data_IF_727623594599
#
_entry.id   IF_727623594599
#
_cell.length_a   1.000
_cell.length_b   1.000
_cell.length_c   1.000
_cell.angle_alpha   90.00
_cell.angle_beta   90.00
_cell.angle_gamma   90.00
#
_symmetry.space_group_name_H-M   'P 1'
#
loop_
_entity.id
_entity.type
_entity.pdbx_description
1 polymer ?
#
# COMPACT_ATOMS: atom_id res chain seq x y z
N UNK A 1 21.81 33.37 -0.78
CA UNK A 1 22.40 31.60 -1.15
C UNK A 1 21.53 31.01 -1.34
N UNK A 2 21.73 30.25 -2.46
CA UNK A 2 20.34 29.25 -3.49
C UNK A 2 20.22 27.83 -2.08
N UNK A 3 19.23 27.52 -1.99
CA UNK A 3 18.64 26.06 -1.49
C UNK A 3 18.49 25.19 -2.61
N UNK A 4 19.77 24.14 -3.12
CA UNK A 4 20.18 23.90 -4.04
C UNK A 4 18.96 22.69 -3.53
N UNK A 5 17.67 22.32 -4.14
CA UNK A 5 17.01 21.67 -4.36
C UNK A 5 17.64 20.48 -5.42
N UNK A 6 18.52 19.62 -4.89
CA UNK A 6 18.92 18.06 -5.71
C UNK A 6 17.64 17.68 -6.12
N UNK A 7 17.65 18.70 -7.40
CA UNK A 7 16.34 17.91 -8.54
C UNK A 7 17.09 16.01 -9.14
N UNK A 8 16.34 15.82 -8.32
CA UNK A 8 16.69 14.21 -9.02
C UNK A 8 16.74 13.76 -10.48
N UNK A 9 17.85 13.47 -10.23
CA UNK A 9 18.24 12.90 -11.58
C UNK A 9 18.14 11.16 -11.58
N UNK A 10 17.21 10.73 -11.17
CA UNK A 10 16.87 9.44 -11.50
C UNK A 10 15.69 8.49 -11.79
N UNK A 11 14.73 9.52 -12.50
CA UNK A 11 13.54 9.31 -13.52
C UNK A 11 13.45 7.94 -14.11
N UNK A 12 15.15 7.74 -14.82
CA UNK A 12 15.46 6.03 -15.38
C UNK A 12 15.37 4.87 -14.24
N UNK A 13 15.55 5.00 -12.99
CA UNK A 13 15.69 3.86 -12.06
C UNK A 13 14.26 4.41 -11.28
N UNK A 14 13.53 5.01 -11.17
CA UNK A 14 12.26 4.68 -10.71
C UNK A 14 11.01 3.78 -11.34
N UNK A 15 11.53 4.25 -12.60
CA UNK A 15 10.62 3.12 -13.49
C UNK A 15 11.04 1.98 -13.76
N UNK A 16 12.60 1.88 -14.21
CA UNK A 16 13.24 0.29 -14.05
C UNK A 16 12.87 -0.62 -12.86
N UNK A 17 12.80 0.14 -11.61
CA UNK A 17 12.65 -0.07 -9.94
C UNK A 17 11.07 -0.73 -10.36
N UNK A 18 9.84 -0.22 -10.47
CA UNK A 18 8.73 -0.20 -10.79
C UNK A 18 8.19 -1.79 -11.67
N UNK A 19 8.89 -1.51 -12.71
CA UNK A 19 9.25 -2.45 -13.82
C UNK A 19 9.47 -3.86 -12.60
N UNK A 20 10.96 -3.36 -12.36
CA UNK A 20 11.51 -4.90 -11.58
C UNK A 20 10.41 -5.02 -10.50
N UNK A 21 10.06 -4.43 -9.39
CA UNK A 21 9.16 -5.45 -8.56
C UNK A 21 8.14 -5.40 -8.99
N UNK A 22 7.12 -5.64 -10.13
CA UNK A 22 5.75 -5.97 -11.09
C UNK A 22 6.52 -7.72 -11.27
N UNK A 23 8.02 -7.52 -11.77
CA UNK A 23 8.18 -9.09 -11.99
C UNK A 23 8.73 -9.70 -10.60
N UNK A 24 8.54 -9.48 -9.58
CA UNK A 24 8.56 -9.93 -8.54
C UNK A 24 7.67 -11.57 -8.36
N UNK A 25 8.17 -12.57 -8.19
CA UNK A 25 7.29 -13.83 -7.77
C UNK A 25 6.45 -13.74 -7.06
N UNK A 26 6.97 -13.11 -5.60
CA UNK A 26 5.91 -12.96 -4.70
C UNK A 26 4.44 -12.41 -5.35
N UNK A 27 4.17 -11.39 -6.39
CA UNK A 27 2.75 -10.54 -6.48
C UNK A 27 2.76 -11.38 -8.27
N UNK A 28 3.41 -12.58 -8.97
CA UNK A 28 3.01 -13.17 -10.10
C UNK A 28 1.66 -13.33 -10.17
N UNK A 29 0.92 -13.89 -9.06
CA UNK A 29 -0.24 -14.56 -8.78
C UNK A 29 -1.52 -13.54 -9.18
N UNK A 30 -1.11 -11.87 -8.34
CA UNK A 30 -2.25 -11.07 -8.22
C UNK A 30 -1.79 -10.45 -10.12
N UNK A 31 -0.31 -10.44 -10.40
CA UNK A 31 -0.88 -9.87 -11.74
C UNK A 31 -0.87 -10.85 -13.05
N UNK A 32 -0.84 -12.03 -12.80
CA UNK A 32 -1.95 -13.04 -14.00
C UNK A 32 -2.91 -13.53 -13.69
N UNK A 33 -3.33 -12.63 -12.79
CA UNK A 33 -5.06 -13.11 -12.57
C UNK A 33 -5.87 -12.83 -13.21
N UNK A 34 -7.28 -12.79 -13.03
CA UNK A 34 -8.61 -12.47 -14.27
C UNK A 34 -8.31 -10.50 -13.76
N UNK A 35 -7.85 -9.99 -12.83
CA UNK A 35 -8.07 -8.28 -12.71
C UNK A 35 -6.20 -7.74 -12.65
N UNK A 36 -4.96 -9.08 -13.29
CA UNK A 36 -3.85 -8.52 -13.47
C UNK A 36 -3.24 -7.29 -13.96
N UNK A 37 -4.51 -7.12 -15.22
CA UNK A 37 -3.99 -5.42 -15.85
C UNK A 37 -4.91 -4.57 -14.99
N UNK A 38 -5.60 -4.84 -14.01
CA UNK A 38 -5.66 -3.85 -13.02
C UNK A 38 -4.99 -3.09 -12.03
N UNK A 39 -4.38 -4.09 -12.23
CA UNK A 39 -3.80 -4.23 -11.14
C UNK A 39 -1.64 -4.08 -11.34
N UNK A 40 -1.61 -4.10 -12.20
CA UNK A 40 -0.75 -3.88 -12.60
C UNK A 40 -0.11 -2.27 -13.13
N UNK A 41 -1.04 -2.17 -13.60
CA UNK A 41 -1.35 -0.76 -14.16
C UNK A 41 -1.64 0.22 -12.79
N UNK A 42 -2.51 0.09 -11.59
CA UNK A 42 -2.27 0.66 -10.40
C UNK A 42 -1.31 0.38 -9.71
N UNK A 43 -0.46 -0.73 -9.48
CA UNK A 43 0.58 -1.11 -8.81
C UNK A 43 2.09 0.04 -9.16
N UNK A 44 2.11 0.02 -10.97
CA UNK A 44 3.11 1.03 -11.44
C UNK A 44 3.07 2.25 -11.22
N UNK A 45 1.65 2.91 -11.27
CA UNK A 45 1.48 4.19 -11.54
C UNK A 45 1.69 4.57 -9.63
N UNK A 46 1.27 3.69 -8.51
CA UNK A 46 1.99 4.22 -7.52
C UNK A 46 3.05 4.22 -6.98
N UNK A 47 3.92 3.22 -7.59
CA UNK A 47 5.88 3.12 -6.93
C UNK A 47 5.90 4.16 -8.16
N UNK A 48 5.72 5.06 -9.22
CA UNK A 48 6.23 5.91 -9.93
C UNK A 48 5.62 7.01 -9.52
N UNK A 49 4.45 7.07 -8.73
CA UNK A 49 4.06 8.72 -8.12
C UNK A 49 4.67 9.67 -7.50
N UNK A 50 4.72 11.01 -8.30
CA UNK A 50 6.10 11.33 -7.61
C UNK A 50 5.16 12.38 -6.64
N UNK A 51 3.93 12.24 -6.39
CA UNK A 51 2.89 13.18 -5.31
C UNK A 51 3.34 13.23 -3.91
N UNK A 52 2.75 14.25 -3.25
CA UNK A 52 3.57 14.65 -1.93
C UNK A 52 2.68 13.11 -1.19
N UNK A 53 1.42 12.80 -1.19
CA UNK A 53 1.17 11.66 -0.59
C UNK A 53 0.84 11.21 -2.08
N UNK A 54 1.84 9.73 -1.87
CA UNK A 54 2.21 8.39 -2.74
C UNK A 54 0.32 8.24 -3.49
N UNK A 55 0.81 8.18 -4.86
CA UNK A 55 -0.68 7.61 -5.38
C UNK A 55 -2.07 8.28 -5.08
N UNK A 56 -1.95 9.60 -5.13
CA UNK A 56 -3.49 10.54 -5.02
C UNK A 56 -3.98 10.89 -6.31
N UNK A 57 -2.46 10.91 -7.31
CA UNK A 57 -2.49 10.44 -8.68
C UNK A 57 -2.80 9.62 -9.33
N UNK A 58 -3.21 7.96 -8.93
CA UNK A 58 -3.28 7.11 -9.23
C UNK A 58 -4.56 6.88 -8.91
N UNK A 59 -5.80 7.26 -8.27
CA UNK A 59 -7.01 6.70 -7.78
C UNK A 59 -7.75 5.93 -8.45
N UNK A 60 -7.81 6.42 -10.19
CA UNK A 60 -8.40 6.16 -11.42
C UNK A 60 -7.98 4.73 -11.89
N UNK A 61 -6.65 4.25 -11.79
CA UNK A 61 -6.25 2.86 -11.74
C UNK A 61 -7.15 1.92 -10.38
N UNK A 62 -6.80 2.34 -9.13
CA UNK A 62 -6.88 1.88 -8.43
C UNK A 62 -8.57 1.94 -8.01
N UNK A 63 -9.15 2.61 -8.41
CA UNK A 63 -10.40 2.00 -8.89
C UNK A 63 -11.26 1.40 -9.79
N UNK A 64 -10.58 1.10 -10.65
CA UNK A 64 -10.95 -0.01 -11.76
C UNK A 64 -10.32 -1.45 -11.55
N UNK A 65 -9.32 -1.64 -10.44
CA UNK A 65 -8.80 -2.79 -9.92
C UNK A 65 -10.04 -3.10 -9.01
N UNK A 66 -10.41 -2.25 -8.23
CA UNK A 66 -11.67 -2.73 -7.06
C UNK A 66 -13.16 -2.78 -7.76
N UNK A 67 -12.92 -2.22 -9.32
CA UNK A 67 -14.46 -2.90 -9.40
C UNK A 67 -14.03 -4.34 -10.33
N UNK A 68 -12.73 -4.39 -10.99
CA UNK A 68 -12.60 -5.88 -11.15
C UNK A 68 -12.67 -7.01 -10.47
N UNK A 69 -12.30 -6.50 -9.00
CA UNK A 69 -12.60 -7.35 -7.66
C UNK A 69 -13.72 -7.68 -7.16
N UNK A 70 -14.62 -6.68 -7.54
CA UNK A 70 -15.61 -6.70 -6.90
C UNK A 70 -17.02 -7.39 -8.19
N UNK A 71 -16.70 -7.50 -9.31
CA UNK A 71 -17.37 -8.65 -10.33
C UNK A 71 -16.65 -9.89 -10.29
N UNK A 72 -15.61 -9.81 -9.57
CA UNK A 72 -14.72 -11.04 -9.61
C UNK A 72 -14.56 -11.81 -8.30
N UNK A 73 -15.34 -12.16 -7.35
CA UNK A 73 -14.86 -12.34 -6.25
C UNK A 73 -14.05 -13.79 -6.05
N UNK A 74 -13.48 -14.26 -7.32
CA UNK A 74 -12.46 -15.34 -7.57
C UNK A 74 -11.20 -14.89 -7.59
N UNK A 75 -11.36 -13.96 -8.53
CA UNK A 75 -9.46 -13.06 -8.47
C UNK A 75 -8.60 -13.09 -7.96
N UNK A 76 -8.70 -12.96 -6.57
CA UNK A 76 -7.83 -13.10 -5.73
C UNK A 76 -8.00 -13.81 -4.74
N UNK A 77 -6.99 -14.93 -3.95
CA UNK A 77 -6.94 -15.58 -3.18
C UNK A 77 -8.13 -14.87 -1.66
N UNK A 78 -8.67 -15.80 -0.86
CA UNK A 78 -9.65 -14.79 0.06
C UNK A 78 -8.94 -14.67 1.34
N UNK A 79 -7.61 -14.80 1.36
CA UNK A 79 -6.89 -14.14 2.27
C UNK A 79 -6.26 -12.94 2.13
N UNK A 80 -6.51 -12.01 0.46
CA UNK A 80 -6.60 -10.85 0.00
C UNK A 80 -7.31 -10.00 -0.02
N UNK A 81 -8.84 -10.82 -0.22
CA UNK A 81 -10.01 -10.03 -0.28
C UNK A 81 -11.26 -11.12 0.84
N UNK A 82 -10.81 -10.34 1.81
CA UNK A 82 -11.64 -10.25 3.33
C UNK A 82 -12.98 -9.90 3.01
N UNK A 83 -13.68 -10.43 2.06
CA UNK A 83 -15.20 -9.84 2.09
C UNK A 83 -15.78 -9.68 3.36
N UNK A 84 -16.26 -8.26 3.51
CA UNK A 84 -17.37 -8.20 5.03
C UNK A 84 -18.47 -8.36 4.57
N UNK A 85 -19.42 -9.35 4.29
CA UNK A 85 -20.29 -10.15 3.74
C UNK A 85 -20.71 -11.43 4.38
N UNK A 86 -20.01 -12.12 5.33
CA UNK A 86 -21.09 -13.29 5.55
C UNK A 86 -20.47 -12.68 7.24
N UNK A 87 -21.69 -12.77 7.99
CA UNK A 87 -21.56 -13.39 9.47
C UNK A 87 -21.54 -14.59 9.81
N UNK A 88 -20.25 -14.98 10.58
CA UNK A 88 -19.97 -15.96 10.92
C UNK A 88 -19.53 -15.17 12.66
N UNK A 89 -20.53 -15.45 13.19
CA UNK A 89 -20.18 -15.65 14.95
C UNK A 89 -19.20 -16.94 15.27
N UNK A 90 -17.75 -16.38 14.90
CA UNK A 90 -17.07 -17.03 15.86
C UNK A 90 -16.12 -16.28 16.20
N UNK A 91 -16.57 -16.24 17.72
CA UNK A 91 -15.69 -14.85 18.96
C UNK A 91 -14.26 -15.74 18.64
N UNK A 92 -13.43 -15.54 17.99
CA UNK A 92 -12.12 -15.65 17.90
C UNK A 92 -11.61 -14.62 18.87
N UNK A 93 -10.61 -15.34 20.02
CA UNK A 93 -10.08 -14.19 21.10
C UNK A 93 -9.23 -12.96 20.27
N UNK A 94 -9.03 -11.77 20.42
CA UNK A 94 -8.28 -10.84 20.50
C UNK A 94 -6.65 -11.29 19.73
N UNK A 95 -6.17 -11.44 18.96
CA UNK A 95 -5.01 -11.78 18.55
C UNK A 95 -3.97 -11.09 19.02
N UNK A 96 -3.57 -10.41 20.26
CA UNK A 96 -2.66 -8.90 20.38
C UNK A 96 -1.69 -9.15 19.51
N UNK A 97 -1.58 -8.04 18.14
CA UNK A 97 -1.30 -8.19 17.41
C UNK A 97 0.12 -6.25 18.11
N UNK A 98 1.15 -6.71 17.82
CA UNK A 98 2.06 -5.31 18.81
C UNK A 98 2.65 -4.89 17.50
N UNK A 99 1.53 -4.14 17.18
CA UNK A 99 1.88 -2.36 16.53
C UNK A 99 3.14 -2.13 17.13
N UNK A 100 4.39 -2.42 15.97
CA UNK A 100 5.61 -1.74 16.59
C UNK A 100 5.45 -0.11 15.49
N UNK A 101 5.17 0.97 16.38
CA UNK A 101 5.13 2.16 15.78
C UNK A 101 7.00 2.44 14.79
N UNK A 102 6.83 2.77 13.87
CA UNK A 102 8.46 3.55 13.20
C UNK A 102 8.39 4.51 14.07
N UNK A 103 9.88 4.96 13.88
CA UNK A 103 11.10 5.45 14.60
C UNK A 103 10.48 7.59 14.86
N UNK A 104 9.74 8.08 13.51
CA UNK A 104 9.57 9.14 13.45
C UNK A 104 7.89 9.26 14.38
N UNK A 105 7.25 8.31 14.56
CA UNK A 105 6.24 8.27 15.46
C UNK A 105 6.40 8.41 16.99
N UNK A 106 7.53 8.22 17.45
CA UNK A 106 8.34 8.21 18.84
C UNK A 106 8.55 9.47 19.39
N UNK A 107 8.22 10.08 18.62
CA UNK A 107 9.28 11.86 18.97
C UNK A 107 7.91 12.53 19.29
N UNK A 108 6.14 12.04 19.65
CA UNK A 108 5.68 13.12 20.08
C UNK A 108 5.31 12.77 21.56
N UNK A 109 6.01 12.91 22.45
CA UNK A 109 5.12 12.39 23.45
C UNK A 109 5.75 13.94 24.08
N UNK A 110 4.58 14.94 24.84
CA UNK A 110 4.64 15.85 25.62
C UNK A 110 5.22 14.82 26.96
N UNK A 111 6.27 15.76 27.65
CA UNK A 111 6.86 15.28 28.79
C UNK A 111 5.81 15.69 29.90
N UNK A 112 4.95 14.98 30.45
CA UNK A 112 4.15 15.03 31.32
C UNK A 112 4.76 15.13 32.73
N UNK A 113 4.25 15.99 33.54
CA UNK A 113 5.44 16.82 35.03
C UNK A 113 4.61 15.44 35.72
N UNK A 114 6.32 15.56 36.40
CA UNK A 114 6.68 14.30 37.88
C UNK A 114 5.67 15.02 39.08
N UNK A 115 5.36 14.10 39.78
CA UNK A 115 4.23 14.19 40.56
C UNK A 115 5.27 14.44 42.17
N UNK A 116 5.44 15.97 42.37
CA UNK A 116 6.02 16.35 43.76
C UNK A 116 5.47 15.22 44.75
N UNK A 117 6.56 14.65 45.28
CA UNK A 117 6.66 13.87 46.74
C UNK A 117 7.79 14.92 47.32
#
# INVERSE_FOLDING_TARGET
AEAAAFGDSDWQSQDSKAEKALDCPCISELRNGECGVQFSDAFLCFLKSTAEEKGSDCVRPFVALQNCIKVNPGAFSKDVVKEEGEEVKKEEEPVKYRIIPPLWARDKTPSSPKPKL
#
